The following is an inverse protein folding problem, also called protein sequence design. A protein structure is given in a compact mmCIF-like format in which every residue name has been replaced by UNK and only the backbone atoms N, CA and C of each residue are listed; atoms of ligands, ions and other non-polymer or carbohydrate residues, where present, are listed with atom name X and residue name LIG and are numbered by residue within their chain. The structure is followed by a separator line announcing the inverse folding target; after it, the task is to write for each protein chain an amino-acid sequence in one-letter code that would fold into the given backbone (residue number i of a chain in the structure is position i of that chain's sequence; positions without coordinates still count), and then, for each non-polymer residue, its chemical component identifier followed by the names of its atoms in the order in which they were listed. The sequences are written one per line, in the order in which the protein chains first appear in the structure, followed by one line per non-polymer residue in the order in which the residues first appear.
data_IF_276074235886
#
_entry.id   IF_276074235886
#
_cell.length_a   1.000
_cell.length_b   1.000
_cell.length_c   1.000
_cell.angle_alpha   90.00
_cell.angle_beta   90.00
_cell.angle_gamma   90.00
#
_symmetry.space_group_name_H-M   'P 1'
#
loop_
_entity.id
_entity.type
_entity.pdbx_description
1 polymer ?
#
# COMPACT_ATOMS: atom_id res chain seq x y z
N UNK A 1 -29.68 21.32 12.57
CA UNK A 1 -29.14 20.26 13.71
C UNK A 1 -27.47 20.68 14.08
N UNK A 2 -27.41 21.80 14.19
CA UNK A 2 -26.10 22.05 14.66
C UNK A 2 -25.43 22.54 15.79
N UNK A 3 -26.36 21.68 16.66
CA UNK A 3 -26.38 22.04 17.75
C UNK A 3 -25.28 21.35 18.71
N UNK A 4 -24.42 20.34 17.89
CA UNK A 4 -23.25 19.54 18.63
C UNK A 4 -21.73 20.31 18.79
N UNK A 5 -21.62 21.20 18.24
CA UNK A 5 -20.57 22.71 18.21
C UNK A 5 -20.63 23.97 18.88
N UNK A 6 -21.92 24.07 19.60
CA UNK A 6 -22.43 25.47 20.69
C UNK A 6 -21.68 25.26 22.15
N UNK A 7 -21.15 23.97 22.34
CA UNK A 7 -20.34 23.59 23.98
C UNK A 7 -19.48 22.37 23.82
N UNK A 8 -18.42 22.47 23.23
CA UNK A 8 -17.14 21.44 23.66
C UNK A 8 -16.72 21.31 25.09
N UNK A 9 -17.37 22.32 25.73
CA UNK A 9 -17.11 22.62 27.24
C UNK A 9 -17.91 22.19 28.12
N UNK A 10 -19.11 21.31 27.51
CA UNK A 10 -19.99 20.70 28.56
C UNK A 10 -20.14 19.46 28.32
N UNK A 11 -19.56 18.78 29.25
CA UNK A 11 -19.16 17.23 29.79
C UNK A 11 -20.42 16.89 29.08
N UNK A 12 -20.11 15.29 28.23
CA UNK A 12 -21.61 14.70 28.29
C UNK A 12 -21.09 13.04 27.87
N UNK A 13 -21.57 12.47 28.33
CA UNK A 13 -21.07 10.90 27.93
C UNK A 13 -20.44 10.54 26.28
N UNK A 14 -19.48 9.96 26.60
CA UNK A 14 -18.84 9.49 25.19
C UNK A 14 -20.35 8.56 24.64
N UNK A 15 -20.84 8.98 23.07
CA UNK A 15 -21.55 8.33 22.47
C UNK A 15 -21.31 8.00 21.32
N UNK A 16 -22.06 7.51 20.00
CA UNK A 16 -22.06 7.33 18.73
C UNK A 16 -21.11 8.26 17.73
N UNK A 17 -21.70 9.51 18.12
CA UNK A 17 -21.53 10.69 17.45
C UNK A 17 -19.97 11.34 17.62
N UNK A 18 -19.70 11.41 19.19
CA UNK A 18 -18.54 11.54 19.41
C UNK A 18 -17.36 10.65 18.79
N UNK A 19 -17.67 9.37 18.38
CA UNK A 19 -16.92 8.85 18.01
C UNK A 19 -16.69 9.08 16.31
N UNK A 20 -17.68 8.83 15.72
CA UNK A 20 -17.90 9.32 14.30
C UNK A 20 -17.24 10.90 13.75
N UNK A 21 -17.04 11.96 14.92
CA UNK A 21 -16.11 13.36 14.96
C UNK A 21 -14.93 12.91 15.34
N UNK A 22 -14.28 12.17 16.10
CA UNK A 22 -12.60 11.90 15.73
C UNK A 22 -12.11 11.71 14.66
N UNK A 23 -11.26 12.81 14.51
CA UNK A 23 -10.03 12.42 13.61
C UNK A 23 -9.20 11.09 13.61
N UNK A 24 -8.82 10.61 12.62
CA UNK A 24 -8.13 8.86 12.69
C UNK A 24 -7.17 9.49 12.49
N UNK A 25 -5.74 9.08 13.22
CA UNK A 25 -4.21 9.02 12.73
C UNK A 25 -3.51 7.87 12.55
N UNK A 26 -2.86 7.98 11.25
CA UNK A 26 -2.20 6.50 11.13
C UNK A 26 -1.01 6.92 10.58
N UNK A 27 -0.46 5.63 10.20
CA UNK A 27 0.77 5.25 9.84
C UNK A 27 2.01 6.34 9.65
N UNK A 28 2.42 6.75 10.77
CA UNK A 28 3.89 8.03 11.20
C UNK A 28 4.85 7.36 10.05
N UNK A 29 5.71 7.91 9.86
CA UNK A 29 7.03 7.80 9.45
C UNK A 29 7.60 9.04 10.20
N UNK A 30 9.12 9.34 10.45
CA UNK A 30 10.13 9.76 11.19
C UNK A 30 10.54 10.71 9.75
N UNK A 31 11.08 11.63 9.68
CA UNK A 31 11.77 12.09 8.40
C UNK A 31 13.22 11.61 8.34
N UNK A 32 13.39 11.19 7.42
CA UNK A 32 14.95 9.92 7.34
C UNK A 32 15.66 10.20 7.49
N UNK A 33 16.37 11.66 7.86
CA UNK A 33 17.71 11.98 8.33
C UNK A 33 17.77 12.21 9.50
N UNK A 34 16.80 12.92 10.04
CA UNK A 34 17.13 13.59 11.54
C UNK A 34 16.20 13.17 12.31
N UNK A 35 14.91 12.34 12.20
CA UNK A 35 14.01 11.71 12.73
C UNK A 35 12.90 12.72 14.15
N UNK A 36 13.61 14.19 13.48
CA UNK A 36 12.86 15.54 14.51
C UNK A 36 11.60 15.91 14.10
N UNK A 37 11.02 15.48 13.29
CA UNK A 37 9.86 15.82 12.84
C UNK A 37 9.19 14.07 11.89
N UNK A 38 8.05 14.00 11.90
CA UNK A 38 7.12 12.62 11.55
C UNK A 38 6.11 13.69 10.60
N UNK A 39 5.86 12.36 9.39
CA UNK A 39 4.46 12.66 8.92
C UNK A 39 3.45 11.52 8.93
N UNK A 40 2.00 11.68 9.06
CA UNK A 40 0.91 11.12 9.26
C UNK A 40 -0.20 11.08 8.06
N UNK A 41 -1.11 10.47 8.10
CA UNK A 41 -2.20 10.80 7.40
C UNK A 41 -3.18 10.75 8.26
N UNK A 42 -3.95 11.93 7.96
CA UNK A 42 -5.13 12.33 9.21
C UNK A 42 -6.78 11.92 8.19
N UNK A 43 -7.36 10.85 8.46
CA UNK A 43 -8.85 10.72 8.14
C UNK A 43 -9.50 11.59 8.86
N UNK A 44 -10.35 12.20 8.15
CA UNK A 44 -11.50 13.53 8.89
C UNK A 44 -12.89 13.11 8.18
N UNK A 45 -13.99 13.77 8.52
CA UNK A 45 -15.58 13.75 8.33
C UNK A 45 -15.59 14.75 7.68
N UNK A 46 -16.68 15.18 6.46
CA UNK A 46 -17.37 16.30 6.31
C UNK A 46 -18.53 16.64 7.26
N UNK A 47 -18.22 17.88 8.20
CA UNK A 47 -18.97 18.08 9.44
C UNK A 47 -20.02 19.37 8.85
N UNK A 48 -21.16 19.57 9.14
CA UNK A 48 -21.79 18.47 10.50
C UNK A 48 -22.82 17.51 10.14
N UNK A 49 -22.61 17.05 8.47
CA UNK A 49 -23.68 15.80 8.04
C UNK A 49 -23.05 14.85 7.98
N UNK A 50 -21.59 14.26 8.41
CA UNK A 50 -20.92 13.06 8.48
C UNK A 50 -21.01 12.58 6.71
N UNK A 51 -21.49 13.26 5.78
CA UNK A 51 -21.83 12.62 4.39
C UNK A 51 -20.63 12.37 3.48
N UNK A 52 -19.45 12.42 4.68
CA UNK A 52 -18.68 12.16 3.48
C UNK A 52 -16.82 12.03 4.52
N UNK A 53 -15.77 11.26 4.10
CA UNK A 53 -14.71 11.40 4.58
C UNK A 53 -13.29 11.90 3.74
N UNK A 54 -12.00 12.31 4.29
CA UNK A 54 -11.51 12.79 3.31
C UNK A 54 -9.61 12.00 4.23
N UNK A 55 -8.61 11.44 3.80
CA UNK A 55 -7.58 11.83 4.29
C UNK A 55 -6.86 12.72 3.78
N UNK A 56 -5.87 13.26 4.67
CA UNK A 56 -4.80 14.39 4.56
C UNK A 56 -3.61 13.85 5.37
N UNK A 57 -2.58 14.54 4.75
CA UNK A 57 -1.44 14.81 5.13
C UNK A 57 -0.79 15.41 5.89
N UNK A 58 -0.28 15.12 7.12
CA UNK A 58 0.19 16.59 7.99
C UNK A 58 1.83 15.84 8.54
N UNK A 59 2.26 16.98 8.48
CA UNK A 59 3.40 17.09 9.21
C UNK A 59 3.34 17.53 10.75
N UNK A 60 4.55 16.97 11.82
CA UNK A 60 4.63 17.32 13.15
C UNK A 60 6.15 17.78 13.48
N UNK A 61 6.21 18.60 14.17
CA UNK A 61 7.51 18.90 14.65
C UNK A 61 7.37 17.91 15.82
N UNK A 62 8.18 17.56 16.57
CA UNK A 62 8.43 17.15 17.76
C UNK A 62 8.73 17.59 18.81
N UNK A 63 9.78 18.60 18.74
CA UNK A 63 10.51 19.23 19.90
C UNK A 63 9.37 20.56 20.19
N UNK A 64 8.71 21.19 19.33
CA UNK A 64 7.97 22.38 19.24
C UNK A 64 6.59 22.12 19.03
N UNK A 65 6.22 20.93 19.21
CA UNK A 65 4.82 20.21 18.62
C UNK A 65 3.84 21.11 17.37
N UNK A 66 4.19 21.84 16.54
CA UNK A 66 4.08 22.32 15.03
C UNK A 66 3.51 21.23 14.56
N UNK A 67 2.42 21.97 14.41
CA UNK A 67 1.70 20.65 13.35
C UNK A 67 1.24 21.61 12.41
N UNK A 68 1.12 20.94 10.69
CA UNK A 68 1.14 21.28 9.57
C UNK A 68 0.60 20.45 8.79
N UNK A 69 -0.74 21.13 8.05
CA UNK A 69 -1.51 20.14 7.07
C UNK A 69 -1.00 20.46 5.81
N UNK A 70 -0.21 19.44 4.71
CA UNK A 70 0.63 19.50 3.67
C UNK A 70 -0.50 19.38 2.38
N UNK A 71 -1.45 18.70 2.66
CA UNK A 71 -2.59 18.75 1.82
C UNK A 71 -3.85 19.02 1.84
N UNK A 72 -4.28 19.26 0.71
CA UNK A 72 -5.69 20.20 0.79
C UNK A 72 -6.82 19.20 0.49
N UNK A 73 -7.20 19.25 1.66
CA UNK A 73 -8.74 18.56 2.03
C UNK A 73 -9.45 18.22 0.74
N UNK A 74 -9.98 17.11 0.05
CA UNK A 74 -10.95 16.95 -0.61
C UNK A 74 -11.96 15.82 -0.54
N UNK A 75 -13.40 16.07 -0.23
CA UNK A 75 -14.48 15.25 -0.11
C UNK A 75 -14.15 13.76 -1.02
N UNK A 76 -14.57 12.90 -0.31
CA UNK A 76 -14.38 11.42 -1.24
C UNK A 76 -12.96 11.24 -1.44
N UNK A 77 -11.57 12.20 -1.35
CA UNK A 77 -10.94 11.84 -1.44
C UNK A 77 -9.28 11.13 -0.49
N UNK A 78 -8.72 10.84 -0.85
CA UNK A 78 -7.82 9.57 0.09
C UNK A 78 -6.55 9.70 -0.03
N UNK A 79 -5.47 10.40 0.71
CA UNK A 79 -3.80 10.51 0.81
C UNK A 79 -3.48 9.21 1.32
N UNK A 80 -3.01 8.39 1.29
CA UNK A 80 -3.02 7.09 1.74
C UNK A 80 -1.07 6.68 1.68
N UNK A 81 -1.08 5.54 2.34
CA UNK A 81 0.43 4.95 2.01
C UNK A 81 1.31 5.50 1.46
N UNK A 82 2.10 6.50 2.08
CA UNK A 82 2.87 7.24 1.84
C UNK A 82 4.35 6.54 2.03
N UNK A 83 5.54 7.01 1.33
CA UNK A 83 6.87 6.22 1.85
C UNK A 83 7.90 8.22 1.15
N UNK A 84 8.82 7.92 1.75
CA UNK A 84 9.82 8.84 1.84
C UNK A 84 10.19 8.09 0.18
N UNK A 85 11.04 9.06 -0.46
CA UNK A 85 12.05 8.86 -1.94
C UNK A 85 13.06 9.62 -1.83
N UNK A 86 13.07 10.78 -1.08
CA UNK A 86 14.36 10.89 -0.48
C UNK A 86 14.12 12.10 0.70
N UNK A 87 15.02 13.23 1.07
CA UNK A 87 14.78 14.08 2.15
C UNK A 87 13.79 14.68 2.57
N UNK A 88 13.09 14.93 1.31
CA UNK A 88 12.53 16.27 0.96
C UNK A 88 11.18 15.93 0.20
N UNK A 89 10.94 14.75 -0.31
CA UNK A 89 10.26 14.12 -1.37
C UNK A 89 9.22 12.75 -0.85
N UNK A 90 8.24 13.21 -1.10
CA UNK A 90 7.14 12.06 -0.62
C UNK A 90 6.12 11.50 -1.82
N UNK A 91 6.63 10.13 -2.40
CA UNK A 91 5.07 9.52 -3.00
C UNK A 91 4.41 8.96 -1.77
N UNK A 92 2.84 9.37 -2.45
CA UNK A 92 2.19 8.70 -1.69
C UNK A 92 0.95 7.90 -2.28
N UNK A 93 -0.54 7.13 -2.33
CA UNK A 93 -1.63 6.93 -2.67
C UNK A 93 -2.67 7.84 -2.70
N UNK A 94 -3.10 8.13 -4.05
CA UNK A 94 -4.42 8.84 -4.05
C UNK A 94 -5.24 8.81 -5.05
N UNK A 95 -6.93 9.46 -5.00
CA UNK A 95 -7.43 8.75 -5.42
C UNK A 95 -8.10 10.06 -6.14
N UNK A 96 -7.47 11.52 -5.68
CA UNK A 96 -7.52 13.21 -6.04
C UNK A 96 -7.38 13.31 -7.70
N UNK A 97 -7.15 12.83 -8.38
CA UNK A 97 -7.27 12.50 -10.42
C UNK A 97 -8.76 12.59 -10.43
N UNK A 98 -9.34 13.23 -11.63
CA UNK A 98 -10.37 12.93 -12.51
C UNK A 98 -11.04 11.78 -12.30
N UNK A 99 -10.21 10.29 -12.35
CA UNK A 99 -10.93 9.48 -12.64
C UNK A 99 -10.94 8.62 -12.05
N UNK A 100 -11.17 9.17 -10.99
CA UNK A 100 -11.42 8.58 -9.57
C UNK A 100 -9.83 7.24 -8.46
N UNK A 101 -9.38 6.90 -9.60
CA UNK A 101 -8.34 5.79 -9.61
C UNK A 101 -7.87 6.23 -8.76
N UNK A 102 -7.34 5.21 -7.58
CA UNK A 102 -6.01 5.23 -7.11
C UNK A 102 -4.98 5.59 -7.42
N UNK A 103 -3.75 6.39 -7.68
CA UNK A 103 -2.57 6.80 -8.39
C UNK A 103 -1.31 6.74 -7.28
N UNK A 104 -0.43 7.04 -7.93
CA UNK A 104 1.30 7.34 -7.51
C UNK A 104 1.12 9.11 -7.20
N UNK A 105 0.96 9.68 -6.30
CA UNK A 105 1.61 11.23 -6.41
C UNK A 105 2.30 11.24 -5.72
N UNK A 106 3.66 12.65 -6.17
CA UNK A 106 4.13 13.29 -5.60
C UNK A 106 3.63 14.77 -4.62
N UNK A 107 4.85 14.62 -3.25
CA UNK A 107 4.90 15.68 -2.89
C UNK A 107 6.31 15.91 -2.51
N UNK A 108 6.47 17.42 -2.99
CA UNK A 108 8.09 17.88 -2.99
C UNK A 108 7.83 18.85 -1.58
N UNK A 109 8.37 18.81 -0.12
CA UNK A 109 8.12 19.83 0.71
C UNK A 109 9.63 20.50 0.99
N UNK A 110 8.89 21.77 1.00
CA UNK A 110 10.37 22.89 1.08
C UNK A 110 11.03 22.31 2.17
N UNK A 111 12.18 23.00 2.13
CA UNK A 111 13.19 22.86 3.56
C UNK A 111 12.52 23.38 5.10
N UNK A 112 11.67 24.74 5.44
CA UNK A 112 11.46 24.87 6.24
C UNK A 112 9.49 24.65 6.04
N UNK A 113 9.07 23.62 6.56
CA UNK A 113 7.62 23.33 6.53
C UNK A 113 6.97 24.19 7.77
N UNK A 114 7.31 24.89 8.69
CA UNK A 114 7.23 25.67 9.57
C UNK A 114 6.44 27.00 9.47
N UNK A 115 7.05 27.82 8.20
CA UNK A 115 6.24 28.75 7.39
C UNK A 115 5.99 28.66 6.34
N UNK A 116 4.80 27.02 6.37
CA UNK A 116 4.58 27.08 5.17
C UNK A 116 2.76 27.66 5.36
N UNK A 117 2.58 28.67 4.88
CA UNK A 117 1.18 29.47 4.49
C UNK A 117 0.76 28.21 3.54
N UNK A 118 -0.86 27.78 3.89
CA UNK A 118 -1.45 27.01 2.88
C UNK A 118 -1.15 25.16 2.54
N UNK A 119 -1.44 24.28 1.26
CA UNK A 119 -1.26 23.23 0.98
C UNK A 119 -0.31 23.59 -0.28
N UNK A 120 0.20 22.15 0.10
CA UNK A 120 1.29 22.08 -1.07
C UNK A 120 0.39 21.12 -2.50
N UNK A 121 0.25 21.76 -3.49
CA UNK A 121 -0.32 21.08 -4.74
C UNK A 121 0.50 19.45 -4.97
N UNK A 122 -0.27 18.35 -4.92
CA UNK A 122 0.71 17.14 -5.65
C UNK A 122 0.87 16.55 -6.38
N UNK A 123 2.07 16.57 -7.58
CA UNK A 123 1.58 15.90 -8.72
C UNK A 123 2.03 14.58 -9.09
N UNK A 124 0.41 14.44 -9.80
CA UNK A 124 0.69 12.60 -10.05
C UNK A 124 1.66 12.29 -11.12
N UNK A 125 2.26 11.17 -10.84
CA UNK A 125 3.57 10.59 -11.26
C UNK A 125 3.21 9.27 -12.04
N UNK A 126 1.65 8.49 -12.13
CA UNK A 126 1.40 7.69 -12.55
C UNK A 126 -0.06 7.78 -13.28
N UNK A 127 -0.56 7.35 -13.99
CA UNK A 127 -2.11 6.62 -14.73
C UNK A 127 -2.05 5.41 -15.41
N UNK A 128 -2.60 4.36 -14.88
CA UNK A 128 -2.64 3.26 -14.94
C UNK A 128 -4.42 2.92 -14.74
N UNK A 129 -4.81 2.29 -15.91
CA UNK A 129 -6.21 1.49 -15.69
C UNK A 129 -6.92 1.19 -14.91
N UNK A 130 -5.48 0.89 -13.49
CA UNK A 130 -6.39 0.36 -12.57
C UNK A 130 -6.60 1.00 -11.50
N UNK A 131 -6.90 0.55 -10.39
CA UNK A 131 -6.07 1.24 -8.72
C UNK A 131 -4.75 0.54 -8.87
N UNK A 132 -4.29 1.27 -7.94
CA UNK A 132 -2.94 1.18 -7.31
C UNK A 132 -3.64 0.79 -5.53
N UNK A 133 -3.25 -0.22 -5.27
CA UNK A 133 -3.48 -0.55 -3.98
C UNK A 133 -1.80 -0.77 -2.74
N UNK A 134 -0.88 -0.54 -3.39
CA UNK A 134 0.25 -0.51 -2.44
C UNK A 134 1.78 0.21 -2.87
N UNK A 135 2.50 0.56 -2.05
CA UNK A 135 3.45 1.17 -2.75
C UNK A 135 4.80 1.06 -1.61
N UNK A 136 5.76 0.29 -2.71
CA UNK A 136 7.40 0.49 -1.86
C UNK A 136 7.82 1.13 -2.44
N UNK A 137 9.09 2.00 -2.45
CA UNK A 137 10.45 2.25 -2.82
C UNK A 137 11.85 1.78 -2.79
N UNK A 138 12.88 1.38 -2.98
CA UNK A 138 13.98 0.92 -2.90
C UNK A 138 15.20 2.25 -2.44
N UNK A 139 15.91 1.78 -1.78
CA UNK A 139 16.93 2.94 -0.91
C UNK A 139 17.51 3.43 -1.94
N UNK A 140 17.63 3.27 -2.83
CA UNK A 140 18.33 4.10 -4.22
C UNK A 140 17.67 4.98 -4.49
N UNK A 141 15.93 5.45 -4.69
CA UNK A 141 14.85 5.72 -5.40
C UNK A 141 15.18 5.66 -6.26
N UNK A 142 15.88 4.16 -7.33
CA UNK A 142 15.78 3.64 -8.27
C UNK A 142 15.10 2.94 -8.48
N UNK A 143 14.15 1.74 -7.79
CA UNK A 143 12.82 1.13 -8.17
C UNK A 143 12.03 1.53 -7.25
N UNK A 144 10.45 1.15 -8.06
CA UNK A 144 9.22 1.53 -7.17
C UNK A 144 8.79 -0.23 -7.89
N UNK A 145 7.96 -0.40 -6.36
CA UNK A 145 6.89 -1.90 -6.86
C UNK A 145 5.96 -1.05 -6.27
N UNK A 146 4.70 -1.62 -6.94
CA UNK A 146 3.43 -1.02 -6.47
C UNK A 146 2.48 -2.45 -6.78
N UNK A 147 1.02 -2.50 -6.70
CA UNK A 147 -0.10 -3.75 -6.81
C UNK A 147 -0.69 -3.06 -7.69
N UNK A 148 -1.28 -4.20 -8.20
CA UNK A 148 -3.13 -3.83 -8.96
C UNK A 148 -3.60 -5.27 -8.75
N UNK A 149 -4.91 -5.24 -8.59
CA UNK A 149 -5.78 -6.24 -8.60
C UNK A 149 -6.13 -6.25 -10.53
N UNK A 150 -5.12 -7.81 -10.87
CA UNK A 150 -5.14 -8.53 -11.98
C UNK A 150 -5.63 -9.74 -12.35
N UNK A 151 -6.05 -10.29 -13.10
CA UNK A 151 -6.63 -11.44 -13.52
C UNK A 151 -4.74 -12.28 -13.58
N UNK A 152 -4.42 -13.12 -12.79
CA UNK A 152 -3.27 -13.39 -12.62
C UNK A 152 -2.57 -13.72 -14.24
N UNK A 153 -3.57 -14.09 -15.12
CA UNK A 153 -2.83 -14.33 -16.80
C UNK A 153 -3.02 -13.33 -17.39
N UNK A 154 -3.38 -11.91 -17.32
CA UNK A 154 -3.93 -11.28 -17.87
C UNK A 154 -3.04 -9.71 -16.99
N UNK A 155 -2.30 -8.83 -18.06
CA UNK A 155 -2.02 -7.44 -17.50
C UNK A 155 -2.68 -6.60 -17.22
N UNK A 156 -2.66 -5.01 -17.13
CA UNK A 156 -3.06 -4.33 -16.31
C UNK A 156 -4.60 -3.99 -17.45
N UNK A 157 -3.73 -3.70 -18.31
CA UNK A 157 -4.70 -3.64 -19.43
C UNK A 157 -5.73 -4.02 -19.93
N UNK A 158 -5.38 -5.43 -20.30
CA UNK A 158 -5.83 -6.57 -20.17
C UNK A 158 -7.18 -6.68 -19.12
N UNK A 159 -6.86 -6.75 -18.14
CA UNK A 159 -7.70 -7.10 -16.71
C UNK A 159 -8.58 -5.76 -17.01
N UNK A 160 -8.28 -4.60 -16.92
CA UNK A 160 -8.97 -3.41 -17.63
C UNK A 160 -10.19 -3.69 -18.65
N UNK A 161 -9.83 -4.03 -19.65
CA UNK A 161 -10.97 -4.41 -20.80
C UNK A 161 -11.64 -5.20 -20.17
N UNK A 162 -11.34 -6.16 -19.91
CA UNK A 162 -12.29 -7.35 -19.05
C UNK A 162 -13.20 -6.75 -18.65
N UNK A 163 -12.55 -6.20 -17.72
CA UNK A 163 -13.55 -5.82 -16.21
C UNK A 163 -14.45 -4.66 -17.16
N UNK A 164 -14.29 -4.00 -17.84
CA UNK A 164 -15.34 -3.58 -18.69
C UNK A 164 -16.48 -3.92 -19.03
N UNK A 165 -15.91 -4.99 -20.15
CA UNK A 165 -16.32 -6.02 -20.75
C UNK A 165 -17.59 -6.95 -20.01
N UNK A 166 -17.15 -7.10 -19.18
CA UNK A 166 -18.07 -7.72 -17.46
C UNK A 166 -18.92 -6.80 -17.42
N UNK A 167 -18.76 -5.47 -17.07
CA UNK A 167 -19.41 -4.72 -17.03
C UNK A 167 -20.52 -3.78 -17.47
N UNK A 168 -20.16 -4.20 -19.13
CA UNK A 168 -20.83 -3.86 -19.91
C UNK A 168 -22.26 -5.08 -20.60
N UNK A 169 -21.68 -5.94 -20.00
CA UNK A 169 -22.55 -6.75 -20.45
C UNK A 169 -24.06 -6.69 -19.35
N UNK A 170 -23.85 -6.24 -18.41
CA UNK A 170 -25.06 -5.68 -17.94
C UNK A 170 -25.71 -7.27 -16.90
N UNK A 171 -24.44 -8.26 -16.91
CA UNK A 171 -24.80 -9.67 -15.78
C UNK A 171 -23.52 -9.86 -14.54
N UNK A 172 -24.11 -9.95 -13.38
CA UNK A 172 -23.59 -9.94 -12.59
C UNK A 172 -23.31 -11.73 -12.35
N UNK A 173 -22.17 -12.32 -12.72
CA UNK A 173 -22.44 -13.73 -12.68
C UNK A 173 -21.05 -14.18 -11.92
N UNK A 174 -20.66 -14.93 -10.74
CA UNK A 174 -20.04 -15.42 -10.35
C UNK A 174 -19.91 -16.63 -10.15
N UNK A 175 -18.32 -17.50 -10.69
CA UNK A 175 -18.01 -19.00 -10.63
C UNK A 175 -17.03 -18.72 -9.89
N UNK A 176 -17.78 -20.10 -8.81
CA UNK A 176 -16.29 -20.24 -8.21
C UNK A 176 -16.43 -22.04 -8.07
N UNK A 177 -14.60 -22.25 -8.71
CA UNK A 177 -14.09 -23.30 -8.70
C UNK A 177 -12.90 -23.68 -7.51
N UNK A 178 -12.47 -22.84 -6.61
CA UNK A 178 -12.08 -22.93 -5.61
C UNK A 178 -12.51 -22.52 -4.46
N UNK A 179 -12.40 -22.55 -3.17
CA UNK A 179 -12.10 -21.90 -1.68
C UNK A 179 -11.13 -20.93 -1.45
N UNK A 180 -10.99 -19.65 -1.53
CA UNK A 180 -12.65 -19.21 -0.72
C UNK A 180 -13.07 -18.57 -1.88
N UNK A 181 -14.37 -18.40 -1.91
CA UNK A 181 -15.33 -17.75 -2.14
C UNK A 181 -16.07 -16.19 -2.09
N UNK A 182 -15.41 -16.02 -0.61
CA UNK A 182 -15.10 -14.50 -0.47
C UNK A 182 -14.34 -14.15 0.47
N UNK A 183 -13.87 -12.98 0.89
CA UNK A 183 -13.32 -12.62 2.05
C UNK A 183 -14.49 -11.37 2.76
N UNK A 184 -14.81 -11.91 3.90
CA UNK A 184 -15.66 -11.02 4.08
C UNK A 184 -16.63 -10.30 3.31
N UNK A 185 -16.45 -9.42 2.84
CA UNK A 185 -17.85 -7.95 2.67
C UNK A 185 -17.19 -8.31 1.32
N UNK A 186 -16.48 -8.88 -0.03
CA UNK A 186 -15.69 -8.77 -1.21
C UNK A 186 -15.85 -10.50 -1.55
N UNK A 187 -15.89 -10.90 -2.83
CA UNK A 187 -16.30 -12.17 -3.31
C UNK A 187 -15.18 -11.85 -3.76
N UNK A 188 -14.89 -13.35 -3.86
CA UNK A 188 -13.38 -13.51 -4.71
C UNK A 188 -13.81 -14.00 -6.37
N UNK A 189 -13.34 -13.18 -6.96
CA UNK A 189 -14.39 -12.92 -8.21
C UNK A 189 -12.62 -13.23 -9.57
N UNK A 190 -11.49 -13.95 -8.60
CA UNK A 190 -10.44 -14.03 -9.61
C UNK A 190 -9.36 -13.15 -9.89
N UNK A 191 -9.61 -12.28 -9.41
CA UNK A 191 -8.90 -11.10 -9.47
C UNK A 191 -7.34 -10.97 -8.13
N UNK A 192 -6.41 -10.96 -8.51
CA UNK A 192 -5.34 -11.33 -7.76
C UNK A 192 -4.42 -9.92 -7.13
N UNK A 193 -4.02 -9.20 -6.15
CA UNK A 193 -2.95 -8.36 -6.17
C UNK A 193 -1.80 -8.94 -6.43
N UNK A 194 -0.96 -8.18 -7.87
CA UNK A 194 0.15 -8.56 -8.25
C UNK A 194 1.14 -7.58 -7.57
N UNK A 195 2.31 -7.60 -7.13
CA UNK A 195 3.45 -7.34 -7.08
C UNK A 195 4.11 -6.18 -8.56
N UNK A 196 4.10 -5.52 -9.11
CA UNK A 196 4.48 -4.92 -10.43
C UNK A 196 5.92 -3.76 -9.76
N UNK A 197 7.46 -4.14 -10.46
CA UNK A 197 7.98 -3.33 -10.77
C UNK A 197 8.68 -2.75 -11.42
N UNK A 198 9.12 -1.55 -11.60
CA UNK A 198 9.30 -0.38 -12.41
C UNK A 198 10.58 0.52 -11.77
N UNK A 199 11.40 0.57 -13.14
CA UNK A 199 12.24 1.81 -12.72
C UNK A 199 11.66 3.17 -12.56
N UNK A 200 12.27 3.75 -11.37
CA UNK A 200 11.91 5.41 -11.56
C UNK A 200 13.31 6.17 -11.39
N UNK A 201 13.12 7.01 -12.29
CA UNK A 201 14.30 8.36 -12.32
C UNK A 201 13.67 9.78 -11.99
N UNK A 202 14.71 10.74 -11.35
CA UNK A 202 14.19 12.06 -11.07
C UNK A 202 14.22 12.64 -12.26
N UNK A 203 13.86 13.27 -12.61
CA UNK A 203 13.78 14.07 -14.15
C UNK A 203 14.65 15.44 -13.70
N UNK A 204 14.95 16.59 -14.71
CA UNK A 204 15.51 17.26 -14.21
C UNK A 204 14.57 18.74 -13.36
N UNK A 205 13.27 18.89 -13.40
CA UNK A 205 12.47 19.14 -13.19
C UNK A 205 12.08 18.93 -11.45
N UNK A 206 12.36 18.10 -11.21
CA UNK A 206 12.48 17.55 -9.93
C UNK A 206 11.49 16.36 -9.93
N UNK A 207 10.82 16.07 -10.65
CA UNK A 207 9.58 15.38 -10.59
C UNK A 207 9.94 13.60 -10.87
N UNK A 208 9.66 12.93 -10.27
CA UNK A 208 10.14 11.37 -10.84
C UNK A 208 9.37 10.71 -11.55
N UNK A 209 9.70 10.15 -12.79
CA UNK A 209 9.26 9.46 -14.06
C UNK A 209 9.08 7.99 -13.88
N UNK A 210 8.30 7.27 -14.12
CA UNK A 210 8.67 5.43 -14.20
C UNK A 210 8.54 5.40 -15.28
N UNK A 211 9.55 4.25 -15.81
CA UNK A 211 9.76 3.44 -16.86
C UNK A 211 8.28 3.29 -17.62
N UNK A 212 7.73 2.97 -18.68
CA UNK A 212 6.80 2.17 -19.29
C UNK A 212 7.11 0.86 -19.19
N UNK A 213 5.93 0.14 -18.88
CA UNK A 213 5.99 -1.31 -18.66
C UNK A 213 6.90 -1.86 -17.45
N UNK A 214 5.42 -1.67 -15.96
CA UNK A 214 5.99 -2.28 -14.99
C UNK A 214 5.95 -3.86 -15.20
N UNK A 215 6.65 -4.80 -14.57
CA UNK A 215 7.11 -5.91 -14.84
C UNK A 215 6.24 -6.77 -13.48
N UNK A 216 4.98 -7.71 -13.85
CA UNK A 216 4.52 -8.33 -13.17
C UNK A 216 5.56 -9.70 -12.30
N UNK A 217 6.09 -9.58 -11.35
CA UNK A 217 6.85 -10.25 -10.70
C UNK A 217 6.28 -11.98 -9.46
N UNK A 218 5.00 -12.00 -10.13
CA UNK A 218 4.44 -13.13 -9.67
C UNK A 218 3.81 -13.79 -11.04
N UNK A 219 4.50 -13.44 -12.05
CA UNK A 219 4.67 -14.09 -13.58
C UNK A 219 3.46 -15.36 -14.12
N UNK A 220 2.00 -14.18 -13.71
CA UNK A 220 1.19 -15.29 -13.78
C UNK A 220 0.53 -16.29 -12.89
N UNK A 221 1.43 -16.33 -11.67
CA UNK A 221 0.67 -17.07 -10.31
C UNK A 221 -0.21 -16.78 -9.90
N UNK A 222 -1.24 -17.34 -9.69
CA UNK A 222 -2.62 -17.43 -9.25
C UNK A 222 -2.72 -17.12 -7.87
N UNK A 223 -2.03 -15.87 -7.00
CA UNK A 223 -1.73 -15.84 -5.80
C UNK A 223 -1.99 -14.40 -5.26
N UNK A 224 -2.14 -13.79 -4.44
CA UNK A 224 -2.13 -12.76 -3.76
C UNK A 224 -0.65 -12.14 -3.13
N UNK A 225 -0.48 -11.00 -3.20
CA UNK A 225 1.25 -10.18 -2.84
C UNK A 225 0.70 -9.13 -2.65
N UNK A 226 0.64 -8.34 -1.82
CA UNK A 226 0.55 -8.55 -0.45
C UNK A 226 -0.48 -9.70 -0.17
N UNK A 227 -0.42 -10.92 0.60
CA UNK A 227 -1.48 -11.43 1.04
C UNK A 227 -2.67 -10.61 1.73
N UNK A 228 -3.97 -11.39 1.53
CA UNK A 228 -5.16 -10.37 1.83
C UNK A 228 -5.83 -11.49 3.07
N UNK A 229 -6.20 -10.56 3.98
CA UNK A 229 -7.04 -9.11 3.47
C UNK A 229 -6.00 -8.14 4.51
N UNK A 230 -4.50 -8.94 5.43
CA UNK A 230 -4.04 -7.71 6.16
C UNK A 230 -2.68 -7.41 5.89
N UNK A 231 -2.34 -8.04 4.96
CA UNK A 231 -1.04 -7.85 3.99
C UNK A 231 -1.38 -6.71 3.36
N UNK A 232 0.07 -5.84 3.94
CA UNK A 232 0.39 -5.14 3.32
C UNK A 232 2.00 -4.77 2.38
N UNK A 233 2.31 -3.88 1.56
CA UNK A 233 3.77 -3.36 1.14
C UNK A 233 4.84 -3.88 1.80
N UNK A 234 4.80 -2.82 3.11
CA UNK A 234 5.48 -1.98 4.23
C UNK A 234 6.11 -3.57 4.68
N UNK A 235 5.42 -4.39 5.01
CA UNK A 235 5.08 -5.32 5.82
C UNK A 235 5.87 -6.77 4.89
N UNK A 236 5.01 -6.65 3.97
CA UNK A 236 5.14 -8.28 3.22
C UNK A 236 6.19 -7.94 1.65
N UNK A 237 7.21 -6.83 1.74
CA UNK A 237 7.87 -6.82 0.54
C UNK A 237 9.18 -6.13 0.85
N UNK A 238 9.92 -6.85 0.42
CA UNK A 238 11.49 -6.13 0.63
C UNK A 238 12.33 -5.68 -0.58
N UNK A 239 12.98 -4.79 -0.90
CA UNK A 239 14.10 -4.41 -1.98
C UNK A 239 15.60 -4.98 -1.29
N UNK A 240 16.02 -5.79 -1.72
CA UNK A 240 17.83 -5.64 -1.31
C UNK A 240 18.85 -4.50 -1.37
N UNK A 241 19.51 -4.55 -0.64
CA UNK A 241 20.33 -2.92 -0.28
C UNK A 241 20.26 -1.71 -1.66
N UNK A 242 21.15 -2.89 -2.71
CA UNK A 242 21.47 -2.57 -4.38
C UNK A 242 20.03 -2.22 -4.97
N UNK A 243 19.11 -3.07 -4.52
CA UNK A 243 17.65 -2.58 -5.40
C UNK A 243 17.53 -3.77 -6.51
N UNK A 244 18.55 -4.92 -6.25
CA UNK A 244 18.64 -5.62 -7.44
C UNK A 244 18.02 -7.15 -7.34
N UNK A 245 17.41 -7.72 -6.22
CA UNK A 245 16.20 -8.57 -5.76
C UNK A 245 15.35 -7.92 -4.83
N UNK A 246 14.31 -8.69 -4.84
CA UNK A 246 13.41 -8.21 -4.59
C UNK A 246 12.39 -9.03 -3.67
N UNK A 247 11.86 -9.30 -2.36
CA UNK A 247 11.57 -10.53 -1.46
C UNK A 247 9.87 -10.48 -1.02
N UNK A 248 9.09 -11.07 -1.20
CA UNK A 248 7.49 -10.61 -1.51
C UNK A 248 7.22 -12.38 -0.33
N UNK A 249 6.05 -11.90 0.61
CA UNK A 249 5.20 -13.46 0.75
C UNK A 249 4.37 -13.24 -0.13
N UNK A 250 4.14 -14.46 0.28
CA UNK A 250 2.95 -14.54 -0.77
C UNK A 250 2.25 -16.18 -0.27
N UNK A 251 1.04 -16.16 0.03
CA UNK A 251 -0.15 -17.63 0.00
C UNK A 251 -0.21 -18.55 -0.90
N UNK A 252 -0.22 -19.76 -0.82
CA UNK A 252 -0.37 -20.79 -1.77
C UNK A 252 -2.08 -20.80 -2.08
N UNK A 253 -2.38 -20.55 -2.58
CA UNK A 253 -4.02 -20.18 -3.35
C UNK A 253 -4.05 -20.80 -4.71
N UNK A 254 -3.00 -21.37 -5.48
CA UNK A 254 -3.16 -22.18 -6.39
C UNK A 254 -4.94 -23.41 -6.25
N UNK A 255 -4.87 -23.80 -5.13
CA UNK A 255 -6.09 -24.68 -4.93
C UNK A 255 -7.00 -24.93 -3.73
N UNK A 256 -8.24 -25.25 -3.34
CA UNK A 256 -8.62 -25.50 -2.54
C UNK A 256 -7.98 -25.29 -1.03
N UNK A 257 -6.85 -25.92 -1.03
CA UNK A 257 -6.26 -26.42 0.35
C UNK A 257 -5.80 -25.38 1.10
N UNK A 258 -5.68 -23.64 0.54
CA UNK A 258 -5.75 -22.77 0.78
C UNK A 258 -6.49 -21.91 2.23
N UNK A 259 -8.01 -23.07 2.15
CA UNK A 259 -8.91 -22.75 3.13
C UNK A 259 -8.64 -23.11 4.61
N UNK A 260 -7.41 -24.22 4.43
CA UNK A 260 -7.66 -24.66 5.51
C UNK A 260 -6.16 -25.15 6.17
N UNK A 261 -5.30 -23.93 5.51
CA UNK A 261 -3.69 -23.88 6.09
C UNK A 261 -3.20 -22.31 6.13
N UNK A 262 -2.15 -22.05 6.89
CA UNK A 262 -1.62 -20.67 7.65
C UNK A 262 -0.55 -20.81 6.46
N UNK A 263 0.01 -21.74 5.82
CA UNK A 263 1.06 -21.02 4.85
C UNK A 263 1.51 -20.00 4.08
N UNK A 264 2.00 -19.33 4.28
CA UNK A 264 2.78 -18.49 4.12
C UNK A 264 4.05 -18.37 3.80
N UNK A 265 4.45 -18.31 2.31
CA UNK A 265 6.45 -18.22 1.74
C UNK A 265 6.96 -17.10 1.28
N UNK A 266 8.00 -17.53 1.72
CA UNK A 266 8.84 -16.11 1.33
C UNK A 266 9.75 -16.22 -0.17
N UNK A 267 9.68 -15.50 -1.03
CA UNK A 267 10.20 -15.85 -2.52
C UNK A 267 10.67 -14.43 -2.90
N UNK A 268 11.86 -14.56 -3.88
CA UNK A 268 12.95 -13.62 -4.16
C UNK A 268 12.88 -14.26 -5.94
N UNK A 269 12.86 -12.87 -5.87
CA UNK A 269 13.20 -12.79 -7.74
C UNK A 269 14.39 -11.62 -8.02
N UNK A 270 15.25 -11.82 -9.06
CA UNK A 270 16.06 -10.88 -9.36
C UNK A 270 15.66 -10.43 -10.51
N UNK A 271 15.47 -9.03 -9.69
CA UNK A 271 15.34 -8.00 -11.19
C UNK A 271 16.58 -7.36 -12.18
N UNK A 272 17.64 -7.96 -12.54
CA UNK A 272 18.50 -7.69 -13.25
C UNK A 272 18.14 -8.10 -14.36
N UNK A 273 17.58 -9.58 -14.62
CA UNK A 273 17.17 -10.67 -15.23
C UNK A 273 15.58 -10.29 -15.41
N UNK A 274 15.05 -9.89 -14.43
CA UNK A 274 12.99 -9.74 -14.59
C UNK A 274 12.49 -10.89 -15.35
N UNK A 275 13.30 -12.09 -15.61
CA UNK A 275 12.82 -12.80 -16.95
C UNK A 275 12.19 -14.23 -15.56
N UNK A 276 12.58 -14.49 -15.05
CA UNK A 276 12.53 -15.74 -14.10
C UNK A 276 11.32 -15.69 -13.27
N UNK A 277 10.25 -16.94 -12.69
CA UNK A 277 9.81 -17.47 -12.04
C UNK A 277 10.19 -16.91 -10.94
N UNK A 278 9.43 -16.11 -10.00
CA UNK A 278 10.27 -16.16 -8.32
C UNK A 278 10.35 -17.61 -7.81
N UNK A 279 11.59 -17.49 -6.62
CA UNK A 279 12.45 -18.57 -6.32
C UNK A 279 11.50 -18.59 -4.75
N UNK A 280 10.69 -19.87 -4.14
CA UNK A 280 10.56 -20.04 -2.82
C UNK A 280 11.69 -20.39 -2.25
N UNK A 281 12.31 -19.82 -0.71
CA UNK A 281 13.49 -19.70 -0.01
C UNK A 281 12.94 -20.48 1.28
N UNK A 282 11.53 -20.38 1.85
CA UNK A 282 11.14 -21.11 3.09
C UNK A 282 10.16 -21.95 2.57
N UNK A 283 9.82 -22.68 1.23
CA UNK A 283 8.84 -23.66 0.83
C UNK A 283 8.72 -25.17 2.31
N UNK A 284 9.76 -25.77 2.81
CA UNK A 284 10.45 -26.28 3.69
C UNK A 284 9.41 -26.13 4.68
N UNK A 285 8.86 -24.71 5.38
CA UNK A 285 8.31 -24.49 6.28
C UNK A 285 6.85 -24.36 5.78
N UNK A 286 5.85 -25.51 6.18
CA UNK A 286 4.33 -25.18 5.37
C UNK A 286 3.62 -24.59 6.81
N UNK A 287 3.86 -23.52 7.75
CA UNK A 287 3.23 -22.71 8.34
C UNK A 287 3.82 -21.34 7.77
N UNK A 288 3.10 -20.30 9.14
CA UNK A 288 3.39 -18.71 8.23
C UNK A 288 5.11 -18.10 8.16
N UNK A 289 5.45 -17.97 7.57
CA UNK A 289 6.55 -17.49 7.03
C UNK A 289 6.26 -15.98 6.28
N UNK A 290 6.57 -14.77 7.14
CA UNK A 290 6.16 -13.50 6.40
C UNK A 290 6.99 -12.35 6.81
N UNK A 291 7.19 -11.29 6.33
CA UNK A 291 7.95 -10.03 6.73
C UNK A 291 9.58 -10.06 6.79
N UNK A 292 9.52 -10.34 5.00
CA UNK A 292 10.71 -10.34 5.09
C UNK A 292 11.57 -9.21 5.03
N UNK A 293 12.20 -9.14 4.90
CA UNK A 293 13.34 -7.65 5.12
C UNK A 293 14.88 -7.67 5.23
N UNK A 294 15.10 -7.26 3.91
CA UNK A 294 17.04 -7.66 3.41
C UNK A 294 17.43 -6.22 4.20
N UNK A 295 18.70 -6.98 4.63
CA UNK A 295 19.45 -6.13 5.38
C UNK A 295 19.94 -4.74 4.62
N UNK A 296 19.93 -3.48 5.52
CA UNK A 296 20.70 -2.43 4.60
C UNK A 296 22.29 -1.96 4.14
N UNK A 297 22.27 -3.38 4.86
CA UNK A 297 24.15 -3.37 4.29
C UNK A 297 25.08 -4.80 3.92
N UNK A 298 24.29 -5.63 4.12
CA UNK A 298 24.42 -6.75 3.40
C UNK A 298 23.34 -7.22 2.22
N UNK A 299 23.75 -7.44 1.12
CA UNK A 299 23.24 -7.93 0.69
C UNK A 299 22.53 -9.12 0.17
N UNK A 300 23.06 -10.11 0.86
CA UNK A 300 22.59 -11.81 0.82
C UNK A 300 22.25 -12.10 2.37
N UNK A 301 21.65 -11.04 2.82
CA UNK A 301 21.35 -11.04 4.21
C UNK A 301 19.60 -10.83 4.28
N UNK A 302 18.83 -11.96 4.52
CA UNK A 302 17.28 -11.37 4.61
C UNK A 302 16.98 -11.79 5.45
N UNK A 303 16.58 -11.08 6.49
CA UNK A 303 15.37 -11.68 7.86
C UNK A 303 14.31 -11.70 7.47
N UNK A 304 13.33 -12.54 8.42
CA UNK A 304 11.78 -12.76 8.52
C UNK A 304 11.41 -12.87 9.36
N UNK A 305 10.00 -13.53 9.63
CA UNK A 305 8.96 -13.88 11.21
C UNK A 305 8.72 -14.91 10.39
N UNK A 306 9.03 -16.11 11.30
CA UNK A 306 8.65 -17.44 10.91
C UNK A 306 7.33 -17.88 12.19
N UNK A 307 6.54 -18.87 12.15
CA UNK A 307 5.62 -19.45 12.83
C UNK A 307 6.27 -21.27 12.78
N UNK A 308 5.88 -21.58 13.95
CA UNK A 308 6.15 -23.18 13.63
C UNK A 308 5.50 -24.26 14.00
N UNK A 309 4.12 -23.93 13.71
CA UNK A 309 2.84 -25.03 14.31
C UNK A 309 1.98 -24.79 12.88
N UNK A 310 2.17 -25.57 11.80
CA UNK A 310 1.15 -24.98 10.27
C UNK A 310 -0.21 -25.24 11.17
N UNK A 311 -1.21 -24.40 10.28
CA UNK A 311 -2.29 -24.39 10.89
C UNK A 311 -2.99 -23.48 12.10
N UNK A 312 -1.68 -23.27 12.89
CA UNK A 312 -1.83 -22.43 14.24
C UNK A 312 -1.69 -20.71 13.70
N UNK A 313 -2.70 -19.99 13.60
CA UNK A 313 -2.98 -18.43 13.18
C UNK A 313 -2.43 -17.59 14.06
N UNK A 314 -2.35 -18.48 15.84
CA UNK A 314 -1.93 -17.45 16.92
C UNK A 314 -0.47 -17.77 17.44
N UNK A 315 -0.20 -18.67 16.41
CA UNK A 315 1.60 -19.02 16.90
C UNK A 315 2.61 -18.10 17.02
N UNK A 316 3.38 -17.87 17.81
CA UNK A 316 4.45 -16.79 17.81
C UNK A 316 5.73 -16.86 16.96
N UNK A 317 5.24 -15.78 16.36
CA UNK A 317 6.24 -15.28 14.97
C UNK A 317 7.58 -15.28 15.87
N UNK A 318 8.68 -16.04 15.20
CA UNK A 318 10.43 -15.90 15.74
C UNK A 318 10.94 -15.54 14.53
N UNK A 319 12.12 -14.17 14.93
CA UNK A 319 12.80 -13.94 13.75
C UNK A 319 13.49 -14.99 13.23
N UNK A 320 14.40 -15.11 12.01
CA UNK A 320 14.80 -15.81 11.10
C UNK A 320 15.79 -15.57 10.18
#
# INVERSE_FOLDING_TARGET
NSQYYQSLTNSHYFNQTDNLRLDRLSSPQLHPVDGRSLIYWRQQYHMPDLRGSTTTLHWQDLHSNKNVQLTRPIWGKHDQQFTWIDKNTILFLSNRASSDLTQIFQLTLPDDLSSLSGFIEPTQITNYSLNIDNLLVNRNATRLAFSCQVYANLDIEQTNARKQAELDSGRTIYKFDKLYIRHWDEYYTGLRNHPFIVSINRQTNGIFQLSPNPVDVLFNIDSDSPTKPFGDAKAQWSFSASGDSFAFTRQHDEDSSVAWTTNLDIYTVDLRTATQSPVCITCENIATDTDPSYSPTDENLLIYRSHSVPGYESDQYKVK
#
